data_IF_299561043413
#
_entry.id   IF_299561043413
#
_cell.length_a   1.000
_cell.length_b   1.000
_cell.length_c   1.000
_cell.angle_alpha   90.00
_cell.angle_beta   90.00
_cell.angle_gamma   90.00
#
_symmetry.space_group_name_H-M   'P 1'
#
loop_
_entity.id
_entity.type
_entity.pdbx_description
1 polymer ?
#
# COMPACT_ATOMS: atom_id res chain seq x y z
N UNK A 1 7.05 38.58 20.98
CA UNK A 1 5.32 37.90 20.33
C UNK A 1 5.83 36.68 20.78
N UNK A 2 4.93 36.56 21.70
CA UNK A 2 4.74 35.33 22.53
C UNK A 2 3.42 34.79 21.57
N UNK A 3 3.49 33.54 21.18
CA UNK A 3 2.77 32.26 20.55
C UNK A 3 2.15 31.69 21.25
N UNK A 4 1.04 31.98 21.95
CA UNK A 4 -0.40 31.19 22.75
C UNK A 4 -0.94 29.82 21.88
N UNK A 5 0.10 28.64 22.48
CA UNK A 5 -0.66 27.52 21.79
C UNK A 5 -1.79 27.11 21.32
N UNK A 6 -2.75 27.23 20.34
CA UNK A 6 -4.11 26.87 19.72
C UNK A 6 -4.39 25.97 21.20
N UNK A 7 -5.36 26.12 22.10
CA UNK A 7 -6.20 24.91 22.69
C UNK A 7 -7.17 24.33 22.19
N UNK A 8 -7.07 22.97 21.39
CA UNK A 8 -8.19 22.66 20.67
C UNK A 8 -8.69 21.34 21.30
N UNK A 9 -9.82 21.60 21.99
CA UNK A 9 -10.76 20.10 22.55
C UNK A 9 -11.01 19.23 21.77
N UNK A 10 -10.97 19.65 20.14
CA UNK A 10 -10.90 18.00 19.41
C UNK A 10 -9.51 17.57 18.96
N UNK A 11 -9.64 16.61 19.04
CA UNK A 11 -8.65 15.67 18.59
C UNK A 11 -8.34 15.93 17.05
N UNK A 12 -7.10 16.16 16.92
CA UNK A 12 -6.62 16.84 15.98
C UNK A 12 -6.22 15.65 14.61
N UNK A 13 -6.59 14.72 15.24
CA UNK A 13 -6.43 13.27 14.11
C UNK A 13 -7.25 11.86 14.72
N UNK A 14 -8.29 11.69 13.87
CA UNK A 14 -9.56 10.70 14.16
C UNK A 14 -9.13 9.45 13.86
N UNK A 15 -8.94 7.93 13.79
CA UNK A 15 -8.40 6.88 13.50
C UNK A 15 -9.70 6.06 12.97
N UNK A 16 -9.89 6.27 11.42
CA UNK A 16 -10.84 5.56 10.66
C UNK A 16 -10.84 4.05 10.31
N UNK A 17 -10.38 3.52 9.78
CA UNK A 17 -10.13 1.84 9.44
C UNK A 17 -9.08 1.19 9.56
N UNK A 18 -8.64 0.12 9.83
CA UNK A 18 -7.54 -0.66 9.41
C UNK A 18 -8.10 -2.02 8.18
N UNK A 19 -7.07 -1.18 7.37
CA UNK A 19 -7.24 -2.15 5.62
C UNK A 19 -6.19 -3.36 5.53
N UNK A 20 -6.87 -4.70 5.35
CA UNK A 20 -5.73 -5.62 4.95
C UNK A 20 -5.89 -7.07 6.09
N UNK A 21 -5.21 -8.04 5.43
CA UNK A 21 -4.60 -9.19 6.65
C UNK A 21 -3.89 -9.34 5.81
N UNK A 22 -2.61 -10.38 6.59
CA UNK A 22 -1.37 -11.09 6.09
C UNK A 22 -1.93 -12.23 5.44
N UNK A 23 -1.78 -12.07 4.12
CA UNK A 23 -1.78 -12.68 3.22
C UNK A 23 -0.36 -13.47 2.14
N UNK A 24 -0.20 -14.11 1.76
CA UNK A 24 0.59 -15.05 1.31
C UNK A 24 0.48 -14.39 -0.50
N UNK A 25 -0.97 -14.73 -0.55
CA UNK A 25 -1.20 -14.35 -1.93
C UNK A 25 -3.01 -13.90 -2.53
N UNK A 26 -2.99 -13.15 -3.10
CA UNK A 26 -4.79 -12.18 -3.54
C UNK A 26 -4.91 -10.75 -2.49
N UNK A 27 -5.54 -10.70 -2.20
CA UNK A 27 -6.11 -9.91 -1.31
C UNK A 27 -5.80 -9.20 -0.06
N UNK A 28 -4.69 -8.58 -0.04
CA UNK A 28 -4.04 -8.46 1.54
C UNK A 28 -2.82 -7.85 1.40
N UNK A 29 -2.14 -7.78 2.00
CA UNK A 29 -0.73 -7.10 2.51
C UNK A 29 0.47 -8.52 3.65
N UNK A 30 1.73 -8.52 2.62
CA UNK A 30 3.01 -9.46 3.37
C UNK A 30 3.90 -8.71 3.83
N UNK A 31 4.11 -8.58 5.04
CA UNK A 31 5.32 -7.05 5.54
C UNK A 31 5.24 -5.87 4.36
N UNK A 32 4.17 -5.27 5.08
CA UNK A 32 4.13 -3.83 4.11
C UNK A 32 5.30 -3.16 4.71
N UNK A 33 5.40 -2.09 3.98
CA UNK A 33 6.98 -1.24 4.20
C UNK A 33 6.28 -0.14 3.91
N UNK A 34 5.27 0.50 2.51
CA UNK A 34 5.01 1.76 2.22
C UNK A 34 4.40 1.65 1.67
N UNK A 35 3.81 2.84 1.07
CA UNK A 35 2.37 3.22 0.60
C UNK A 35 2.10 4.48 -0.26
N UNK A 36 1.76 4.65 -1.19
CA UNK A 36 1.73 5.76 -2.24
C UNK A 36 0.00 6.03 -2.60
N UNK A 37 -0.60 7.11 -2.85
CA UNK A 37 -2.17 6.82 -3.27
C UNK A 37 -1.78 8.47 -4.35
N UNK A 38 -2.14 7.52 -5.79
CA UNK A 38 -2.20 8.73 -6.71
C UNK A 38 -3.70 8.89 -7.05
N UNK A 39 -3.62 10.15 -7.64
CA UNK A 39 -4.55 11.25 -8.05
C UNK A 39 -6.05 10.89 -8.31
N UNK A 40 -5.79 9.59 -9.14
CA UNK A 40 -6.87 8.54 -9.49
C UNK A 40 -7.75 7.58 -8.70
N UNK A 41 -7.03 8.20 -7.27
CA UNK A 41 -7.62 6.82 -6.17
C UNK A 41 -7.40 5.78 -5.87
N UNK A 42 -6.24 5.16 -6.93
CA UNK A 42 -5.92 4.27 -6.18
C UNK A 42 -4.53 4.54 -5.55
N UNK A 43 -4.53 3.39 -4.34
CA UNK A 43 -2.97 3.05 -3.24
C UNK A 43 -2.40 2.11 -3.93
N UNK A 44 -1.47 2.08 -3.63
CA UNK A 44 -0.59 1.13 -4.18
C UNK A 44 0.66 0.75 -2.56
N UNK A 45 0.53 -0.39 -2.33
CA UNK A 45 0.80 -0.83 -1.12
C UNK A 45 2.23 -1.76 -1.35
N UNK A 46 3.26 -1.48 -1.54
CA UNK A 46 4.73 -2.32 -0.81
C UNK A 46 5.09 -3.22 -0.03
N UNK A 47 5.03 -4.30 -0.74
CA UNK A 47 5.54 -5.39 0.70
C UNK A 47 6.67 -5.74 0.53
N UNK A 48 6.94 -6.30 1.67
CA UNK A 48 8.71 -7.32 1.67
C UNK A 48 8.41 -9.09 1.80
N UNK A 49 8.87 -9.96 1.76
CA UNK A 49 9.30 -10.87 1.93
C UNK A 49 10.47 -11.52 2.69
N UNK A 50 10.15 -12.48 2.97
CA UNK A 50 11.25 -13.50 3.60
C UNK A 50 12.48 -14.51 2.40
N UNK A 51 13.61 -13.94 2.41
CA UNK A 51 14.59 -14.56 1.21
C UNK A 51 13.80 -16.52 0.75
N UNK A 52 13.22 -16.46 1.51
CA UNK A 52 12.67 -17.97 0.68
C UNK A 52 11.52 -18.04 0.24
N UNK A 53 10.68 -17.15 0.89
CA UNK A 53 9.44 -16.64 -0.05
C UNK A 53 9.40 -15.62 -1.26
N UNK A 54 9.72 -15.10 -2.58
CA UNK A 54 10.04 -14.67 -3.24
C UNK A 54 8.48 -13.86 -4.06
N UNK A 55 7.04 -14.91 -4.08
CA UNK A 55 6.13 -14.76 -3.71
C UNK A 55 5.26 -13.35 -2.91
N UNK A 56 6.23 -13.58 -2.01
CA UNK A 56 5.32 -12.79 -0.81
C UNK A 56 5.96 -10.91 -1.31
N UNK A 57 7.21 -11.10 -1.66
CA UNK A 57 7.66 -9.54 -2.87
C UNK A 57 7.01 -8.98 -3.71
N UNK A 58 6.18 -7.88 -3.50
CA UNK A 58 4.76 -7.68 -4.52
C UNK A 58 4.90 -6.13 -4.10
N UNK A 59 3.79 -5.65 -4.85
CA UNK A 59 3.11 -4.28 -4.65
C UNK A 59 1.32 -4.36 -5.03
N UNK A 60 0.54 -4.24 -3.94
CA UNK A 60 -0.48 -4.17 -4.10
C UNK A 60 -1.29 -2.86 -4.24
N UNK A 61 -2.44 -3.14 -5.18
CA UNK A 61 -3.29 -1.95 -6.05
C UNK A 61 -4.54 -2.26 -5.14
N UNK A 62 -5.13 -0.87 -4.58
CA UNK A 62 -6.00 -1.27 -3.65
C UNK A 62 -7.02 0.10 -3.79
N UNK A 63 -8.02 0.54 -3.01
CA UNK A 63 -8.08 1.93 -2.68
C UNK A 63 -8.19 2.25 -1.29
N UNK A 64 -8.26 3.73 -1.08
CA UNK A 64 -8.25 3.91 0.19
C UNK A 64 -9.42 3.31 1.29
N UNK A 65 -10.82 2.87 0.30
CA UNK A 65 -12.39 2.30 1.22
C UNK A 65 -12.00 0.97 0.57
N UNK A 66 -10.94 -0.01 0.05
CA UNK A 66 -10.46 -1.13 0.51
C UNK A 66 -11.12 -2.10 -0.75
N UNK A 67 -11.47 -1.13 -1.88
CA UNK A 67 -11.62 -2.08 -3.34
C UNK A 67 -9.86 -2.65 -3.82
N UNK A 68 -9.94 -3.74 -3.94
CA UNK A 68 -8.89 -4.55 -4.32
C UNK A 68 -8.84 -4.92 -5.71
N UNK A 69 -7.88 -4.55 -6.94
CA UNK A 69 -7.38 -4.58 -8.23
C UNK A 69 -6.61 -5.91 -8.44
N UNK A 70 -5.68 -6.37 -7.66
CA UNK A 70 -4.73 -7.08 -8.25
C UNK A 70 -3.51 -7.18 -7.44
N UNK A 71 -2.31 -7.89 -7.85
CA UNK A 71 -1.16 -7.68 -7.22
C UNK A 71 0.42 -7.53 -8.37
N UNK A 72 0.96 -7.09 -8.42
CA UNK A 72 1.99 -6.95 -9.38
C UNK A 72 3.38 -6.77 -8.57
N UNK A 73 4.57 -7.12 -9.58
CA UNK A 73 5.79 -7.09 -9.17
C UNK A 73 6.09 -8.56 -8.66
N UNK A 74 7.47 -9.15 -8.74
CA UNK A 74 8.38 -10.17 -8.52
C UNK A 74 9.42 -9.90 -8.30
N UNK A 75 9.74 -10.83 -7.43
CA UNK A 75 11.47 -10.65 -7.50
C UNK A 75 11.75 -12.16 -7.50
N UNK A 76 11.80 -12.20 -8.97
CA UNK A 76 12.69 -13.32 -9.57
C UNK A 76 13.74 -12.77 -9.89
N UNK A 77 14.74 -13.60 -10.28
CA UNK A 77 15.54 -14.09 -11.14
C UNK A 77 15.54 -14.31 -12.58
N UNK A 78 14.26 -13.99 -13.03
CA UNK A 78 14.33 -14.76 -14.35
C UNK A 78 12.98 -14.92 -14.98
N UNK A 79 11.96 -13.82 -14.57
CA UNK A 79 10.84 -13.42 -15.51
C UNK A 79 10.30 -12.29 -14.89
N UNK A 80 10.47 -11.43 -16.16
CA UNK A 80 9.61 -10.31 -16.48
C UNK A 80 8.20 -10.69 -16.39
N UNK A 81 7.33 -10.65 -15.32
CA UNK A 81 6.06 -10.49 -15.64
C UNK A 81 5.52 -9.46 -16.32
N UNK A 82 5.43 -9.40 -17.55
CA UNK A 82 4.61 -8.28 -18.32
C UNK A 82 3.10 -7.83 -17.74
N UNK A 83 3.63 -6.50 -17.14
CA UNK A 83 2.36 -5.52 -16.88
C UNK A 83 2.86 -4.00 -16.97
N UNK A 84 2.38 -3.30 -18.10
CA UNK A 84 2.86 -2.04 -18.73
C UNK A 84 2.05 -1.38 -17.38
N UNK A 85 3.44 -0.61 -16.63
CA UNK A 85 2.88 0.38 -15.48
C UNK A 85 2.79 1.69 -17.12
N UNK A 86 1.48 1.73 -17.62
CA UNK A 86 1.13 2.94 -18.40
C UNK A 86 0.62 3.66 -17.16
N UNK A 87 1.64 4.61 -16.57
CA UNK A 87 0.97 5.87 -15.92
C UNK A 87 0.14 6.47 -17.23
N UNK A 88 -0.77 6.22 -17.39
CA UNK A 88 -1.81 7.46 -18.44
C UNK A 88 -1.26 8.76 -18.00
N UNK A 89 -1.60 10.24 -18.50
CA UNK A 89 -1.73 11.59 -17.43
C UNK A 89 -3.12 11.27 -17.28
#
# INVERSE_FOLDING_TARGET
MEIKPAETDEPFLEYRLTMGMTVMEGQGFYYPVDTSIAPNGRMYVISRSRDEVARGVRITMCTVEGEYFGNFGVLDKTTVSSFGLAVLP
#
